data_IF_606565155804
#
_entry.id   IF_606565155804
#
_cell.length_a   1.000
_cell.length_b   1.000
_cell.length_c   1.000
_cell.angle_alpha   90.00
_cell.angle_beta   90.00
_cell.angle_gamma   90.00
#
_symmetry.space_group_name_H-M   'P 1'
#
loop_
_entity.id
_entity.type
_entity.pdbx_description
1 polymer ?
#
# COMPACT_ATOMS: atom_id res chain seq x y z
N UNK A 1 11.39 -2.90 -4.54
CA UNK A 1 12.41 -1.87 -5.71
C UNK A 1 12.48 -2.78 -7.20
N UNK A 2 12.70 -3.97 -6.90
CA UNK A 2 12.12 -4.95 -8.08
C UNK A 2 10.87 -4.68 -8.74
N UNK A 3 9.78 -4.53 -8.55
CA UNK A 3 8.36 -5.09 -8.79
C UNK A 3 8.55 -3.54 -9.55
N UNK A 4 9.19 -2.32 -9.28
CA UNK A 4 8.86 -0.83 -9.39
C UNK A 4 9.63 -0.98 -10.55
N UNK A 5 10.49 -1.48 -10.87
CA UNK A 5 11.67 -1.52 -11.89
C UNK A 5 10.88 -2.43 -12.92
N UNK A 6 10.22 -3.59 -12.63
CA UNK A 6 9.49 -4.15 -13.60
C UNK A 6 8.70 -3.14 -14.14
N UNK A 7 7.71 -2.83 -13.49
CA UNK A 7 6.55 -2.11 -13.95
C UNK A 7 6.91 -0.91 -14.51
N UNK A 8 7.93 0.10 -14.49
CA UNK A 8 7.99 1.39 -15.15
C UNK A 8 8.79 0.88 -16.56
N UNK A 9 9.85 -0.11 -16.55
CA UNK A 9 10.52 -0.43 -17.79
C UNK A 9 9.79 -1.39 -18.78
N UNK A 10 8.91 -2.26 -17.92
CA UNK A 10 8.36 -3.33 -19.02
C UNK A 10 6.54 -3.10 -19.28
N UNK A 11 5.59 -2.57 -18.12
CA UNK A 11 4.85 -2.75 -18.31
C UNK A 11 4.60 -1.74 -18.47
N UNK A 12 4.42 -0.39 -18.01
CA UNK A 12 4.50 1.00 -17.96
C UNK A 12 5.75 1.86 -18.87
N UNK A 13 5.95 1.71 -19.76
CA UNK A 13 7.37 2.09 -20.55
C UNK A 13 6.67 3.91 -20.71
N UNK A 14 5.39 3.60 -21.29
CA UNK A 14 4.94 4.90 -22.18
C UNK A 14 4.93 5.84 -20.91
N UNK A 15 5.08 5.50 -19.66
CA UNK A 15 4.57 6.64 -18.58
C UNK A 15 5.62 6.79 -17.30
N UNK A 16 6.71 5.78 -17.76
CA UNK A 16 8.49 6.19 -17.75
C UNK A 16 8.98 7.34 -18.38
N UNK A 17 8.83 7.02 -19.65
CA UNK A 17 9.50 7.96 -20.96
C UNK A 17 8.58 8.70 -20.83
N UNK A 18 7.30 9.31 -20.48
CA UNK A 18 6.26 10.21 -21.14
C UNK A 18 6.47 11.06 -20.11
N UNK A 19 6.56 10.46 -18.61
CA UNK A 19 6.25 11.49 -17.36
C UNK A 19 7.48 11.19 -16.21
N UNK A 20 7.91 10.15 -15.50
CA UNK A 20 8.79 10.13 -14.57
C UNK A 20 10.27 10.03 -15.02
N UNK A 21 10.89 10.50 -16.69
CA UNK A 21 12.61 10.54 -16.99
C UNK A 21 12.22 11.98 -17.65
N UNK A 22 10.93 12.78 -17.74
CA UNK A 22 11.11 13.97 -17.43
C UNK A 22 11.12 14.85 -16.22
N UNK A 23 10.70 14.44 -15.50
CA UNK A 23 10.12 14.92 -14.10
C UNK A 23 10.37 13.59 -12.85
N UNK A 24 11.99 13.83 -12.47
CA UNK A 24 12.57 13.32 -11.81
C UNK A 24 11.87 13.25 -9.67
N UNK A 25 10.98 14.39 -10.24
CA UNK A 25 10.19 14.33 -8.71
C UNK A 25 9.45 13.51 -8.72
N UNK A 26 8.97 12.98 -9.43
CA UNK A 26 7.61 11.58 -9.61
C UNK A 26 8.10 10.11 -9.24
N UNK A 27 9.30 9.98 -8.38
CA UNK A 27 10.43 8.95 -8.39
C UNK A 27 9.56 8.79 -6.82
N UNK A 28 9.33 9.86 -5.97
CA UNK A 28 8.45 9.60 -4.99
C UNK A 28 7.24 9.04 -4.64
N UNK A 29 5.99 9.33 -5.60
CA UNK A 29 4.74 8.98 -5.77
C UNK A 29 5.17 7.74 -6.16
N UNK A 30 5.67 7.71 -7.47
CA UNK A 30 6.04 6.32 -7.95
C UNK A 30 6.15 4.86 -7.05
N UNK A 31 6.68 5.42 -6.15
CA UNK A 31 7.56 4.80 -4.89
C UNK A 31 6.56 4.03 -4.29
N UNK A 32 5.77 5.35 -3.55
CA UNK A 32 4.70 4.95 -2.95
C UNK A 32 3.54 4.37 -3.21
N UNK A 33 3.21 4.44 -4.63
CA UNK A 33 2.00 4.05 -5.07
C UNK A 33 2.21 2.21 -5.59
N UNK A 34 3.91 2.02 -6.03
CA UNK A 34 4.16 0.78 -6.17
C UNK A 34 4.15 0.17 -4.85
N UNK A 35 4.32 0.67 -3.64
CA UNK A 35 3.94 -0.20 -2.17
C UNK A 35 2.63 -0.43 -1.97
N UNK A 36 1.98 0.37 -2.49
CA UNK A 36 0.16 0.03 -2.63
C UNK A 36 -0.19 -0.96 -3.90
N UNK A 37 -0.11 -0.91 -4.77
CA UNK A 37 -0.52 -1.45 -6.28
C UNK A 37 0.48 -3.59 -6.34
N UNK A 38 1.88 -2.77 -5.52
CA UNK A 38 2.29 -4.28 -5.62
C UNK A 38 3.94 -4.39 -4.44
N UNK A 39 3.22 -4.87 -3.41
CA UNK A 39 4.03 -4.38 -2.37
C UNK A 39 4.77 -5.84 -2.14
N UNK A 40 6.10 -5.57 -1.71
CA UNK A 40 6.85 -6.69 -1.32
C UNK A 40 6.43 -7.82 -0.01
N UNK A 41 5.10 -6.79 0.98
CA UNK A 41 4.79 -7.69 1.69
C UNK A 41 2.95 -7.69 1.57
N UNK A 42 2.38 -8.89 1.28
CA UNK A 42 1.04 -8.94 0.97
C UNK A 42 0.37 -9.12 2.20
N UNK A 43 1.37 -9.71 3.24
CA UNK A 43 0.38 -10.08 4.17
C UNK A 43 1.87 -10.46 5.57
N UNK A 44 1.03 -10.10 6.83
CA UNK A 44 1.74 -9.85 8.29
C UNK A 44 0.74 -11.07 9.11
N UNK A 45 1.77 -11.59 9.81
CA UNK A 45 0.85 -12.25 10.97
C UNK A 45 1.08 -11.66 12.29
N UNK A 46 0.18 -11.42 13.20
CA UNK A 46 0.10 -11.06 14.41
C UNK A 46 -0.89 -12.30 15.16
N UNK A 47 -0.47 -12.06 16.48
CA UNK A 47 -1.08 -13.02 17.84
C UNK A 47 -1.81 -11.98 18.36
N UNK A 48 -2.90 -12.46 19.03
CA UNK A 48 -4.11 -11.36 20.01
C UNK A 48 -3.26 -11.60 21.31
N UNK A 49 -3.74 -10.94 21.50
CA UNK A 49 -3.13 -10.96 23.12
C UNK A 49 -4.21 -10.56 24.15
N UNK A 50 -5.73 -10.47 24.10
CA UNK A 50 -7.04 -10.74 24.43
C UNK A 50 -7.94 -10.73 23.17
N UNK A 51 -9.03 -11.28 23.77
CA UNK A 51 -10.22 -11.79 23.23
C UNK A 51 -10.21 -10.20 22.54
N UNK A 52 -10.59 -10.04 21.09
CA UNK A 52 -11.02 -9.49 20.18
C UNK A 52 -12.71 -10.19 19.23
N UNK A 53 -13.53 -8.70 19.54
CA UNK A 53 -14.58 -8.52 18.70
C UNK A 53 -14.62 -8.13 17.25
N UNK A 54 -14.50 -8.71 16.48
CA UNK A 54 -14.52 -7.78 15.05
C UNK A 54 -15.60 -8.55 13.81
N UNK A 55 -16.11 -7.60 13.00
CA UNK A 55 -16.93 -7.97 12.18
C UNK A 55 -17.74 -9.15 12.02
N UNK A 56 -18.54 -8.92 13.38
CA UNK A 56 -19.08 -10.02 13.91
C UNK A 56 -18.38 -11.20 14.09
N UNK A 57 -17.44 -11.82 14.24
CA UNK A 57 -16.59 -12.50 14.71
C UNK A 57 -16.19 -12.54 15.91
N UNK A 58 -15.65 -13.79 17.02
CA UNK A 58 -15.03 -13.67 18.20
C UNK A 58 -13.37 -14.07 17.47
N UNK A 59 -12.29 -13.56 18.47
CA UNK A 59 -11.06 -14.01 17.90
C UNK A 59 -10.37 -14.37 19.31
N UNK A 60 -10.14 -15.70 19.54
CA UNK A 60 -9.96 -15.72 21.02
C UNK A 60 -8.04 -15.13 21.39
N UNK A 61 -8.12 -15.64 22.68
CA UNK A 61 -6.83 -14.48 23.17
C UNK A 61 -5.57 -15.74 22.61
N UNK A 62 -4.64 -14.78 22.10
CA UNK A 62 -3.35 -15.87 21.77
C UNK A 62 -3.68 -17.08 20.00
N UNK A 63 -4.52 -16.12 19.16
CA UNK A 63 -5.05 -17.12 18.01
C UNK A 63 -4.12 -16.13 17.35
N UNK A 64 -3.69 -17.25 16.29
CA UNK A 64 -2.93 -16.36 15.22
C UNK A 64 -3.62 -15.67 14.44
N UNK A 65 -3.28 -14.55 13.56
CA UNK A 65 -4.13 -13.53 13.05
C UNK A 65 -3.18 -13.40 11.41
N UNK A 66 -3.81 -13.42 10.40
CA UNK A 66 -2.76 -12.87 9.13
C UNK A 66 -3.70 -11.82 8.97
N UNK A 67 -3.03 -10.27 8.75
CA UNK A 67 -3.25 -9.61 8.49
C UNK A 67 -3.36 -9.49 6.43
N UNK A 68 -4.04 -9.48 5.45
CA UNK A 68 -4.06 -9.39 4.07
C UNK A 68 -3.62 -7.68 3.98
N UNK A 69 -2.43 -7.23 4.00
CA UNK A 69 -2.85 -5.84 3.47
C UNK A 69 -2.26 -5.47 2.17
N UNK A 70 -2.33 -7.00 1.28
CA UNK A 70 -2.59 -6.75 -0.37
C UNK A 70 -4.07 -6.46 -0.44
N UNK A 71 -4.64 -7.23 0.26
CA UNK A 71 -6.13 -7.52 0.08
C UNK A 71 -6.54 -5.82 0.58
N UNK A 72 -6.15 -4.83 1.77
CA UNK A 72 -6.41 -3.75 1.88
C UNK A 72 -6.16 -2.62 1.09
N UNK A 73 -4.70 -2.72 0.59
CA UNK A 73 -4.10 -2.25 -0.78
C UNK A 73 -5.35 -2.23 -1.83
N UNK A 74 -5.75 -3.01 -2.00
CA UNK A 74 -6.75 -3.15 -2.69
C UNK A 74 -8.42 -2.71 -2.65
N UNK A 75 -8.93 -2.36 -1.53
CA UNK A 75 -9.81 -1.95 -1.15
C UNK A 75 -10.72 -1.11 -1.64
N UNK A 76 -11.83 -1.21 -2.53
CA UNK A 76 -12.53 -0.23 -3.12
C UNK A 76 -13.30 0.98 -2.02
N UNK A 77 -13.41 0.36 -1.10
CA UNK A 77 -13.96 1.39 -0.20
C UNK A 77 -12.94 2.33 0.60
N UNK A 78 -12.02 2.17 0.24
CA UNK A 78 -10.68 3.08 0.83
C UNK A 78 -9.79 4.13 -0.66
N UNK A 79 -9.54 3.10 -2.10
CA UNK A 79 -9.24 3.36 -3.22
C UNK A 79 -9.99 3.18 -4.56
N UNK A 80 -10.48 5.17 -5.09
CA UNK A 80 -10.70 4.49 -5.89
C UNK A 80 -9.82 3.49 -7.62
N UNK A 81 -10.63 2.78 -8.14
CA UNK A 81 -9.92 1.83 -9.06
C UNK A 81 -8.55 0.85 -8.35
N UNK A 82 -8.83 0.66 -7.08
CA UNK A 82 -7.72 -0.16 -6.87
C UNK A 82 -6.90 -0.91 -7.56
N UNK A 83 -7.34 -1.51 -8.29
CA UNK A 83 -6.53 -2.35 -9.65
C UNK A 83 -5.96 -1.50 -10.49
N UNK A 84 -5.78 -0.18 -10.61
CA UNK A 84 -5.52 0.70 -11.49
C UNK A 84 -3.83 1.46 -10.78
N UNK A 85 -3.15 1.22 -11.39
CA UNK A 85 -1.77 2.09 -10.73
C UNK A 85 -1.93 3.15 -11.22
N UNK A 86 -2.18 4.37 -10.34
CA UNK A 86 -1.88 5.54 -10.93
C UNK A 86 -0.75 6.35 -9.63
N UNK A 87 -0.24 6.70 -9.89
CA UNK A 87 1.03 7.78 -9.44
C UNK A 87 1.01 9.01 -9.26
N UNK A 88 -0.53 9.92 -9.46
CA UNK A 88 -0.97 11.06 -8.99
C UNK A 88 -2.21 10.88 -8.47
N UNK A 89 -2.74 9.57 -7.98
CA UNK A 89 -4.07 9.14 -6.78
C UNK A 89 -3.93 10.39 -5.81
N UNK A 90 -5.02 11.13 -5.60
CA UNK A 90 -4.99 11.82 -4.35
C UNK A 90 -5.39 10.85 -2.92
N UNK A 91 -6.38 9.90 -3.26
CA UNK A 91 -6.65 8.96 -1.93
C UNK A 91 -5.52 8.22 -1.62
N UNK A 92 -4.59 8.19 -1.59
CA UNK A 92 -3.20 7.98 -1.44
C UNK A 92 -2.51 8.62 -0.71
N UNK A 93 -1.83 8.68 0.41
CA UNK A 93 -0.83 9.62 2.02
C UNK A 93 0.69 9.12 1.08
N UNK A 94 0.85 10.28 0.05
CA UNK A 94 2.18 10.26 -0.81
C UNK A 94 3.42 10.76 0.57
N UNK A 95 4.21 9.91 0.28
CA UNK A 95 5.82 10.32 0.87
C UNK A 95 6.16 10.31 2.45
N UNK A 96 5.25 8.91 3.03
CA UNK A 96 5.40 8.88 4.57
C UNK A 96 5.47 7.04 4.28
N UNK A 97 6.32 6.63 3.36
CA UNK A 97 6.70 5.38 3.38
C UNK A 97 7.93 4.89 4.46
N UNK A 98 8.47 5.78 5.14
CA UNK A 98 9.89 6.15 5.39
C UNK A 98 9.82 5.66 6.86
N UNK A 99 8.45 5.54 7.21
CA UNK A 99 8.13 5.23 8.52
C UNK A 99 7.08 4.63 8.96
N UNK A 100 7.40 3.79 10.17
CA UNK A 100 6.21 2.72 10.50
C UNK A 100 5.45 3.44 11.97
N UNK A 101 3.83 3.24 11.59
CA UNK A 101 3.32 3.95 12.52
C UNK A 101 2.34 4.94 12.28
N UNK A 102 1.52 5.52 13.48
CA UNK A 102 0.26 6.08 13.00
C UNK A 102 0.98 7.48 13.11
N UNK A 103 0.21 8.38 11.87
CA UNK A 103 0.90 9.72 12.13
C UNK A 103 -0.30 10.36 12.79
N UNK A 104 0.21 11.77 13.33
CA UNK A 104 -0.71 12.63 13.80
C UNK A 104 -1.73 13.23 12.93
N UNK A 105 -1.92 13.58 11.62
CA UNK A 105 -2.56 13.66 10.95
C UNK A 105 -3.81 13.03 10.34
N UNK A 106 -4.27 11.96 11.40
CA UNK A 106 -5.18 10.66 10.83
C UNK A 106 -4.59 10.20 9.56
N UNK A 107 -4.34 10.21 8.89
CA UNK A 107 -4.29 9.78 7.54
C UNK A 107 -3.53 8.66 7.31
N UNK A 108 -3.97 7.45 6.75
CA UNK A 108 -3.13 6.23 7.30
C UNK A 108 -1.76 5.98 5.89
N UNK A 109 -0.68 5.64 6.51
CA UNK A 109 0.29 4.96 5.07
C UNK A 109 -0.12 3.84 4.86
N UNK A 110 0.88 3.44 3.99
CA UNK A 110 0.45 1.80 2.83
C UNK A 110 0.95 0.96 4.07
N UNK A 111 1.80 1.38 5.27
CA UNK A 111 2.21 0.32 6.19
C UNK A 111 1.65 0.04 7.48
N UNK A 112 0.86 0.85 7.60
CA UNK A 112 -0.31 0.57 8.72
C UNK A 112 0.54 1.52 9.78
#
# INVERSE_FOLDING_TARGET
ISNMWYHMLYTRPDQFENEVKKDPSLWTNVFTEMMRYDPVVHGQGRRTTHEIKIHGQVIPERASVSMLLGAGNRDERVFKNPDTFDMLRDDLHMGRELRSGRYPDGKHGHLG
#
